data_IF_789907101125
#
_entry.id   IF_789907101125
#
_cell.length_a   1.000
_cell.length_b   1.000
_cell.length_c   1.000
_cell.angle_alpha   90.00
_cell.angle_beta   90.00
_cell.angle_gamma   90.00
#
_symmetry.space_group_name_H-M   'P 1'
#
loop_
_entity.id
_entity.type
_entity.pdbx_description
1 polymer ?
#
# COMPACT_ATOMS: atom_id res chain seq x y z
N UNK A 1 14.18 4.16 20.27
CA UNK A 1 13.06 3.41 18.86
C UNK A 1 14.07 3.40 17.94
N UNK A 2 14.72 1.84 17.60
CA UNK A 2 15.89 1.65 17.21
C UNK A 2 15.87 1.42 15.29
N UNK A 3 16.48 1.63 14.80
CA UNK A 3 17.28 2.16 13.88
C UNK A 3 16.65 0.82 12.31
N UNK A 4 15.68 -0.17 13.30
CA UNK A 4 14.90 -1.01 11.86
C UNK A 4 13.79 -0.35 10.97
N UNK A 5 13.58 0.67 11.12
CA UNK A 5 12.85 1.49 10.40
C UNK A 5 12.70 1.82 8.88
N UNK A 6 14.32 2.22 8.78
CA UNK A 6 14.60 1.86 7.14
C UNK A 6 15.01 0.80 6.42
N UNK A 7 14.75 -0.66 6.96
CA UNK A 7 14.36 -1.61 5.99
C UNK A 7 13.53 -0.77 4.23
N UNK A 8 14.18 -1.20 3.44
CA UNK A 8 13.19 -0.23 1.93
C UNK A 8 12.56 -1.42 1.80
N UNK A 9 11.54 -0.92 2.70
CA UNK A 9 10.58 -1.99 2.03
C UNK A 9 9.95 -1.66 0.69
N UNK A 10 9.63 -2.37 0.17
CA UNK A 10 8.97 -2.65 -1.40
C UNK A 10 7.61 -1.47 -1.12
N UNK A 11 7.51 -0.41 -2.06
CA UNK A 11 6.29 0.66 -1.91
C UNK A 11 5.55 0.08 -3.12
N UNK A 12 4.04 -0.64 -2.74
CA UNK A 12 3.44 -0.74 -4.05
C UNK A 12 3.02 0.64 -4.65
N UNK A 13 3.00 0.54 -5.76
CA UNK A 13 2.26 1.91 -5.98
C UNK A 13 0.86 1.84 -6.42
N UNK A 14 0.35 3.12 -6.01
CA UNK A 14 -1.19 3.23 -6.18
C UNK A 14 -1.83 2.84 -7.75
N UNK A 15 -1.27 2.93 -8.63
CA UNK A 15 -1.47 2.28 -9.45
C UNK A 15 -2.03 0.95 -9.43
N UNK A 16 -1.39 -0.19 -8.57
CA UNK A 16 -1.55 -1.44 -8.87
C UNK A 16 -3.07 -1.67 -8.00
N UNK A 17 -3.20 -0.47 -6.57
CA UNK A 17 -4.54 -0.37 -5.82
C UNK A 17 -5.76 0.40 -6.87
N UNK A 18 -5.52 0.64 -7.65
CA UNK A 18 -6.69 1.21 -8.78
C UNK A 18 -6.75 -0.37 -9.74
N UNK A 19 -5.81 -0.82 -10.00
CA UNK A 19 -5.82 -2.21 -11.11
C UNK A 19 -6.49 -2.89 -10.30
N UNK A 20 -6.10 -3.08 -9.19
CA UNK A 20 -7.04 -4.20 -8.09
C UNK A 20 -8.23 -3.83 -7.97
N UNK A 21 -8.59 -2.49 -7.58
CA UNK A 21 -10.34 -1.86 -7.53
C UNK A 21 -11.19 -2.20 -8.78
N UNK A 22 -10.64 -2.02 -9.88
CA UNK A 22 -10.72 -1.81 -11.24
C UNK A 22 -11.38 -3.15 -11.85
N UNK A 23 -10.59 -4.64 -11.41
CA UNK A 23 -10.99 -5.98 -11.60
C UNK A 23 -11.69 -6.06 -11.17
N UNK A 24 -12.04 -5.42 -10.03
CA UNK A 24 -13.73 -5.65 -8.94
C UNK A 24 -14.93 -4.84 -9.30
N UNK A 25 -14.85 -4.16 -10.24
CA UNK A 25 -15.54 -2.91 -10.80
C UNK A 25 -15.73 -1.55 -9.94
N UNK A 26 -14.94 -1.39 -9.37
CA UNK A 26 -15.00 -0.14 -8.62
C UNK A 26 -13.64 0.72 -9.18
N UNK A 27 -13.91 1.99 -9.32
CA UNK A 27 -13.29 3.11 -10.36
C UNK A 27 -12.96 4.15 -8.77
N UNK A 28 -11.64 4.09 -8.31
CA UNK A 28 -11.19 5.37 -7.58
C UNK A 28 -10.28 6.15 -7.93
N UNK A 29 -10.09 7.41 -6.70
CA UNK A 29 -9.42 8.60 -7.51
C UNK A 29 -8.49 8.22 -7.31
N UNK A 30 -7.52 9.17 -7.55
CA UNK A 30 -5.92 9.35 -7.53
C UNK A 30 -5.39 9.23 -6.06
N UNK A 31 -6.41 10.46 -5.33
CA UNK A 31 -6.21 10.64 -3.98
C UNK A 31 -6.63 9.58 -2.98
N UNK A 32 -7.49 9.26 -3.34
CA UNK A 32 -7.66 7.76 -2.68
C UNK A 32 -7.18 6.37 -2.70
N UNK A 33 -6.76 6.24 -4.41
CA UNK A 33 -5.92 5.07 -4.58
C UNK A 33 -4.29 5.50 -3.60
N UNK A 34 -4.40 6.62 -3.59
CA UNK A 34 -2.99 6.87 -2.82
C UNK A 34 -3.11 6.45 -1.23
N UNK A 35 -3.96 7.34 -0.64
CA UNK A 35 -4.20 6.65 0.59
C UNK A 35 -4.36 5.26 0.49
N UNK A 36 -4.81 4.41 0.02
CA UNK A 36 -5.05 2.69 0.35
C UNK A 36 -3.70 2.24 0.10
N UNK A 37 -2.60 3.07 -0.74
CA UNK A 37 -1.44 2.83 -0.93
C UNK A 37 -0.62 2.61 -0.07
N UNK A 38 -0.52 3.96 1.07
CA UNK A 38 -0.16 4.12 2.12
C UNK A 38 -0.56 2.81 2.80
N UNK A 39 -2.05 2.38 3.35
CA UNK A 39 -1.97 1.49 4.23
C UNK A 39 -1.85 0.41 4.36
N UNK A 40 -1.91 -0.59 2.51
CA UNK A 40 -1.52 -1.56 2.24
C UNK A 40 0.24 -2.13 2.64
N UNK A 41 0.75 -0.74 2.26
CA UNK A 41 2.34 -0.90 2.65
C UNK A 41 2.19 -1.01 4.00
N UNK A 42 1.34 -0.08 5.07
CA UNK A 42 2.00 -0.50 6.40
C UNK A 42 1.14 -1.47 6.83
N UNK A 43 0.02 -2.01 6.74
CA UNK A 43 -0.60 -3.31 7.12
C UNK A 43 0.58 -4.49 6.63
N UNK A 44 1.05 -4.71 5.17
CA UNK A 44 2.26 -5.63 4.75
C UNK A 44 3.26 -5.72 5.73
N UNK A 45 4.01 -4.49 6.26
CA UNK A 45 5.16 -4.33 7.06
C UNK A 45 4.91 -5.30 8.41
N UNK A 46 3.72 -4.70 9.13
CA UNK A 46 3.08 -5.49 10.29
C UNK A 46 2.87 -6.80 9.84
N UNK A 47 1.85 -7.65 9.02
CA UNK A 47 2.19 -8.75 9.20
C UNK A 47 3.40 -9.23 8.89
N UNK A 48 4.35 -8.87 7.69
CA UNK A 48 5.91 -9.46 7.76
C UNK A 48 6.79 -9.40 9.24
N UNK A 49 6.39 -9.03 9.89
CA UNK A 49 7.30 -8.37 11.49
C UNK A 49 6.92 -9.52 12.36
N UNK A 50 5.61 -10.10 12.69
CA UNK A 50 4.72 -10.92 13.51
C UNK A 50 5.45 -12.32 13.11
#
# INVERSE_FOLDING_TARGET
MSEREERRFVEIPRESVRLMAESTGLELSDEVAALLAEDVCYRLREATQN
#
